data_IF_874701794463
#
_entry.id   IF_874701794463
#
_cell.length_a   1.000
_cell.length_b   1.000
_cell.length_c   1.000
_cell.angle_alpha   90.00
_cell.angle_beta   90.00
_cell.angle_gamma   90.00
#
_symmetry.space_group_name_H-M   'P 1'
#
loop_
_entity.id
_entity.type
_entity.pdbx_description
1 polymer ?
#
# COMPACT_ATOMS: atom_id res chain seq x y z
N UNK A 1 19.27 -19.65 -13.78
CA UNK A 1 18.21 -18.34 -14.00
C UNK A 1 17.37 -18.16 -15.17
N UNK A 2 17.90 -17.95 -16.45
CA UNK A 2 16.49 -18.16 -17.45
C UNK A 2 15.26 -18.92 -17.22
N UNK A 3 15.50 -20.37 -17.07
CA UNK A 3 14.56 -20.96 -16.85
C UNK A 3 13.57 -20.72 -15.84
N UNK A 4 14.18 -19.85 -14.52
CA UNK A 4 13.24 -19.31 -13.93
C UNK A 4 12.65 -18.25 -13.97
N UNK A 5 13.11 -17.56 -14.83
CA UNK A 5 12.41 -16.49 -15.23
C UNK A 5 10.96 -17.18 -16.20
N UNK A 6 11.17 -17.95 -17.08
CA UNK A 6 10.73 -18.43 -18.17
C UNK A 6 9.33 -19.03 -17.18
N UNK A 7 9.22 -19.87 -16.24
CA UNK A 7 8.50 -20.38 -15.10
C UNK A 7 7.65 -19.42 -14.41
N UNK A 8 8.36 -18.12 -14.15
CA UNK A 8 7.68 -16.84 -13.41
C UNK A 8 6.76 -16.10 -14.55
N UNK A 9 6.94 -16.18 -15.78
CA UNK A 9 6.30 -15.09 -16.76
C UNK A 9 4.96 -15.91 -17.15
N UNK A 10 5.27 -17.23 -17.08
CA UNK A 10 4.24 -18.13 -17.49
C UNK A 10 2.89 -18.40 -15.97
N UNK A 11 3.55 -17.83 -15.33
CA UNK A 11 2.43 -17.23 -14.07
C UNK A 11 1.99 -16.33 -13.95
N UNK A 12 2.61 -15.15 -14.10
CA UNK A 12 2.09 -13.70 -14.59
C UNK A 12 1.23 -13.82 -15.72
N UNK A 13 1.21 -14.49 -16.83
CA UNK A 13 0.25 -14.12 -17.93
C UNK A 13 -1.10 -14.96 -17.20
N UNK A 14 -0.77 -16.28 -17.21
CA UNK A 14 -2.13 -16.86 -16.25
C UNK A 14 -2.63 -16.35 -15.33
N UNK A 15 -1.82 -15.30 -14.22
CA UNK A 15 -2.68 -14.19 -13.78
C UNK A 15 -3.39 -13.50 -14.11
N UNK A 16 -2.81 -12.42 -15.11
CA UNK A 16 -3.45 -11.94 -16.01
C UNK A 16 -4.72 -12.59 -16.54
N UNK A 17 -4.66 -13.52 -17.18
CA UNK A 17 -5.73 -13.92 -18.05
C UNK A 17 -7.22 -14.74 -16.96
N UNK A 18 -6.70 -14.80 -15.73
CA UNK A 18 -7.47 -15.00 -15.05
C UNK A 18 -8.49 -13.74 -14.01
N UNK A 19 -7.43 -12.95 -14.58
CA UNK A 19 -8.06 -11.48 -14.59
C UNK A 19 -9.67 -11.28 -14.61
N UNK A 20 -11.00 -11.51 -14.14
CA UNK A 20 -11.89 -11.93 -15.22
C UNK A 20 -12.64 -10.50 -14.72
N UNK A 21 -13.19 -9.50 -15.24
CA UNK A 21 -13.49 -8.29 -15.26
C UNK A 21 -15.26 -8.75 -14.26
N UNK A 22 -14.64 -7.73 -13.17
CA UNK A 22 -16.21 -7.45 -12.10
C UNK A 22 -16.75 -6.46 -11.86
N UNK A 23 -17.55 -5.76 -12.43
CA UNK A 23 -18.08 -4.51 -11.89
C UNK A 23 -17.29 -2.87 -12.64
N UNK A 24 -17.66 -2.79 -13.42
CA UNK A 24 -17.18 -1.34 -14.78
C UNK A 24 -17.69 -0.47 -13.59
N UNK A 25 -17.36 0.15 -12.80
CA UNK A 25 -17.86 1.54 -12.36
C UNK A 25 -16.64 2.35 -11.48
N UNK A 26 -15.89 3.21 -12.05
CA UNK A 26 -15.21 4.65 -11.81
C UNK A 26 -13.69 4.61 -12.46
N UNK A 27 -13.60 5.32 -12.96
CA UNK A 27 -12.41 6.53 -13.35
C UNK A 27 -12.17 6.05 -15.02
N UNK A 28 -12.42 7.11 -15.98
CA UNK A 28 -11.88 7.09 -17.61
C UNK A 28 -11.00 6.69 -17.96
N UNK A 29 -10.81 5.05 -17.93
CA UNK A 29 -9.73 4.80 -18.89
C UNK A 29 -9.93 4.28 -19.73
N UNK A 30 -10.16 4.82 -20.98
CA UNK A 30 -11.07 3.73 -22.28
C UNK A 30 -10.70 1.92 -22.55
N UNK A 31 -11.79 1.79 -22.28
CA UNK A 31 -11.85 0.15 -22.15
C UNK A 31 -10.65 -0.42 -23.10
N UNK A 32 -10.29 0.20 -24.40
CA UNK A 32 -9.31 0.03 -25.19
C UNK A 32 -8.27 0.06 -24.56
N UNK A 33 -7.76 0.30 -23.73
CA UNK A 33 -6.47 0.42 -23.32
C UNK A 33 -6.03 -1.22 -22.49
N UNK A 34 -7.08 -1.32 -21.88
CA UNK A 34 -6.83 -2.77 -20.80
C UNK A 34 -6.22 -4.28 -21.91
N UNK A 35 -6.55 -4.69 -22.82
CA UNK A 35 -5.69 -5.29 -23.97
C UNK A 35 -4.41 -4.96 -24.06
N UNK A 36 -4.22 -4.03 -24.58
CA UNK A 36 -2.60 -3.40 -24.93
C UNK A 36 -1.82 -3.31 -23.42
N UNK A 37 -2.46 -2.92 -22.54
CA UNK A 37 -0.88 -3.09 -20.93
C UNK A 37 -1.08 -4.42 -21.34
N UNK A 38 -1.84 -5.64 -21.46
CA UNK A 38 -2.25 -6.64 -21.01
C UNK A 38 -1.24 -7.73 -21.79
N UNK A 39 -1.54 -7.24 -23.32
CA UNK A 39 -0.94 -7.61 -24.22
C UNK A 39 1.04 -7.22 -23.97
N UNK A 40 1.59 -5.80 -23.70
CA UNK A 40 2.45 -4.99 -22.82
C UNK A 40 3.14 -6.43 -22.31
N UNK A 41 2.52 -6.64 -21.07
CA UNK A 41 2.63 -7.61 -19.90
C UNK A 41 3.04 -9.10 -20.56
N UNK A 42 2.59 -9.42 -21.33
CA UNK A 42 2.54 -10.35 -21.65
C UNK A 42 3.68 -10.62 -23.01
N UNK A 43 4.47 -9.90 -23.91
CA UNK A 43 5.42 -9.53 -24.01
C UNK A 43 6.81 -8.97 -23.80
N UNK A 44 6.65 -8.39 -22.50
CA UNK A 44 7.68 -7.78 -21.86
C UNK A 44 7.30 -7.64 -19.97
N UNK A 45 7.25 -9.20 -19.62
CA UNK A 45 6.80 -9.44 -18.13
C UNK A 45 7.59 -8.35 -16.85
N UNK A 46 8.81 -7.90 -17.38
CA UNK A 46 10.05 -7.25 -16.71
C UNK A 46 9.42 -5.34 -16.75
N UNK A 47 8.29 -5.57 -17.37
CA UNK A 47 8.06 -4.25 -18.09
C UNK A 47 7.60 -3.26 -16.64
N UNK A 48 8.13 -3.00 -15.40
CA UNK A 48 7.76 -2.15 -14.53
C UNK A 48 6.96 -1.31 -14.70
N UNK A 49 6.73 -0.32 -16.08
CA UNK A 49 5.71 0.73 -15.84
C UNK A 49 4.36 0.30 -16.45
N UNK A 50 4.32 -1.13 -17.35
CA UNK A 50 3.32 -1.69 -18.04
C UNK A 50 2.48 -2.12 -16.64
N UNK A 51 3.49 -3.29 -15.74
CA UNK A 51 3.04 -3.59 -14.89
C UNK A 51 2.11 -2.79 -13.62
N UNK A 52 2.55 -1.57 -13.21
CA UNK A 52 2.41 -0.21 -12.34
C UNK A 52 1.09 0.10 -13.08
N UNK A 53 1.43 0.33 -14.44
CA UNK A 53 -0.28 0.92 -14.94
C UNK A 53 -1.20 -0.06 -14.29
N UNK A 54 -1.27 -1.43 -15.27
CA UNK A 54 -1.86 -2.94 -14.92
C UNK A 54 -2.56 -2.50 -13.46
N UNK A 55 -1.94 -2.54 -12.29
CA UNK A 55 -2.31 -2.46 -10.90
C UNK A 55 -2.88 -1.28 -10.43
N UNK A 56 -2.78 -0.17 -10.96
CA UNK A 56 -3.28 1.15 -10.36
C UNK A 56 -4.99 0.88 -11.33
N UNK A 57 -5.01 0.18 -12.23
CA UNK A 57 -6.11 0.13 -13.15
C UNK A 57 -7.19 -0.96 -12.57
N UNK A 58 -6.55 -1.59 -11.93
CA UNK A 58 -7.22 -3.19 -11.59
C UNK A 58 -6.99 -3.00 -10.24
N UNK A 59 -6.81 -1.94 -9.48
CA UNK A 59 -7.15 -1.77 -8.46
C UNK A 59 -8.43 -3.06 -7.16
N UNK A 60 -9.11 -2.16 -8.27
CA UNK A 60 -10.40 -2.89 -7.69
C UNK A 60 -10.64 -4.56 -8.05
N UNK A 61 -9.79 -4.89 -8.65
CA UNK A 61 -9.91 -6.52 -8.35
C UNK A 61 -9.09 -7.35 -7.97
N UNK A 62 -10.00 -8.57 -7.17
CA UNK A 62 -9.67 -9.33 -6.14
C UNK A 62 -8.74 -10.24 -6.12
N UNK A 63 -8.59 -10.27 -7.53
CA UNK A 63 -7.07 -11.06 -7.78
C UNK A 63 -5.55 -10.55 -7.70
N UNK A 64 -6.10 -9.45 -7.43
CA UNK A 64 -4.60 -7.91 -7.19
C UNK A 64 -3.79 -8.83 -6.42
N UNK A 65 -3.88 -8.90 -5.23
CA UNK A 65 -2.56 -9.25 -4.27
C UNK A 65 -2.32 -10.67 -4.98
N UNK A 66 -2.79 -11.95 -5.47
CA UNK A 66 -2.10 -13.10 -6.18
C UNK A 66 -1.28 -12.33 -7.43
N UNK A 67 -1.78 -11.86 -8.02
CA UNK A 67 -0.91 -11.32 -9.18
C UNK A 67 0.47 -10.08 -9.24
N UNK A 68 0.21 -9.65 -7.82
CA UNK A 68 0.97 -8.80 -7.17
C UNK A 68 2.51 -9.77 -6.60
N UNK A 69 1.71 -10.70 -6.15
CA UNK A 69 2.64 -11.41 -5.25
C UNK A 69 3.42 -12.54 -7.00
N UNK A 70 3.20 -12.58 -7.93
CA UNK A 70 3.73 -13.39 -8.71
C UNK A 70 4.91 -12.14 -9.58
N UNK A 71 4.45 -10.59 -9.29
CA UNK A 71 5.42 -9.32 -9.64
C UNK A 71 6.34 -9.42 -9.07
N UNK A 72 6.16 -9.41 -7.76
CA UNK A 72 7.42 -9.48 -6.69
C UNK A 72 8.12 -10.58 -6.83
N UNK A 73 7.93 -11.91 -7.24
CA UNK A 73 8.93 -13.01 -7.90
C UNK A 73 9.72 -12.60 -8.76
N UNK A 74 9.64 -11.68 -9.59
CA UNK A 74 10.73 -11.16 -10.55
C UNK A 74 11.14 -9.90 -9.98
N UNK A 75 10.28 -8.88 -8.90
CA UNK A 75 11.47 -7.81 -8.89
C UNK A 75 10.88 -7.50 -7.18
N UNK A 76 11.53 -8.87 -6.34
CA UNK A 76 11.46 -8.57 -4.81
C UNK A 76 11.54 -7.15 -4.08
N UNK A 77 11.99 -6.57 -4.72
CA UNK A 77 13.05 -5.24 -3.66
C UNK A 77 11.74 -3.80 -4.44
N UNK A 78 11.16 -4.11 -5.08
CA UNK A 78 10.23 -2.98 -6.01
C UNK A 78 9.40 -2.14 -5.16
N UNK A 79 9.30 -1.07 -4.47
CA UNK A 79 9.09 -0.40 -3.10
C UNK A 79 7.75 -0.28 -3.33
N UNK A 80 7.33 0.22 -4.82
CA UNK A 80 6.19 0.97 -5.43
C UNK A 80 5.30 -0.81 -5.45
N UNK A 81 5.19 -1.69 -5.50
CA UNK A 81 4.94 -2.82 -6.37
C UNK A 81 4.66 -3.81 -4.07
N UNK A 82 5.56 -3.25 -4.18
CA UNK A 82 5.26 -3.82 -1.97
C UNK A 82 4.17 -3.24 -1.18
N UNK A 83 4.54 -1.76 -1.80
CA UNK A 83 3.54 -0.93 -1.20
C UNK A 83 1.85 -1.22 -1.79
N UNK A 84 1.83 -1.70 -2.87
CA UNK A 84 0.51 -1.39 -3.38
C UNK A 84 -0.13 -2.76 -3.06
N UNK A 85 0.60 -3.90 -3.10
CA UNK A 85 0.65 -5.07 -1.94
C UNK A 85 -0.39 -4.85 -0.45
N UNK A 86 1.09 -4.31 0.34
CA UNK A 86 0.31 -3.63 1.55
C UNK A 86 -1.06 -3.25 1.47
N UNK A 87 -1.46 -1.93 0.84
CA UNK A 87 -2.41 -1.56 0.42
C UNK A 87 -3.53 -2.38 -0.04
N UNK A 88 -3.71 -3.19 -1.00
CA UNK A 88 -4.64 -4.19 -1.66
C UNK A 88 -5.42 -5.35 0.05
N UNK A 89 -3.83 -5.54 0.83
CA UNK A 89 -4.08 -6.69 2.00
C UNK A 89 -4.84 -5.75 2.61
N UNK A 90 -4.55 -4.29 3.13
CA UNK A 90 -4.72 -4.00 3.89
C UNK A 90 -6.51 -2.99 3.87
N UNK A 91 -6.44 -1.86 3.20
CA UNK A 91 -7.66 -1.29 2.74
C UNK A 91 -9.03 -2.60 2.31
N UNK A 92 -8.48 -2.78 0.83
CA UNK A 92 -9.65 -3.57 0.27
C UNK A 92 -10.10 -4.82 0.74
N UNK A 93 -8.89 -6.02 1.09
CA UNK A 93 -8.86 -7.19 1.40
C UNK A 93 -9.47 -7.34 2.94
N UNK A 94 -9.37 -6.56 3.88
CA UNK A 94 -9.58 -6.31 5.32
C UNK A 94 -8.60 -7.47 5.29
N UNK A 95 -7.49 -7.74 4.74
CA UNK A 95 -6.64 -8.78 5.48
C UNK A 95 -5.67 -7.97 6.39
N UNK A 96 -5.66 -7.16 7.17
CA UNK A 96 -4.98 -5.95 8.15
C UNK A 96 -3.63 -6.86 8.38
N UNK A 97 -3.84 -8.31 9.34
CA UNK A 97 -2.18 -9.25 9.19
C UNK A 97 -1.65 -9.55 8.35
N UNK A 98 -2.37 -9.86 7.44
CA UNK A 98 -1.04 -10.39 5.92
C UNK A 98 -0.36 -8.59 5.81
N UNK A 99 -1.00 -7.67 5.63
CA UNK A 99 -0.42 -6.45 5.07
C UNK A 99 0.31 -6.17 6.50
N UNK A 100 0.59 -6.04 7.49
CA UNK A 100 1.06 -6.21 8.64
C UNK A 100 2.81 -6.99 8.57
N UNK A 101 2.33 -7.95 8.05
CA UNK A 101 3.15 -9.05 8.19
C UNK A 101 4.50 -8.38 7.10
N UNK A 102 3.71 -8.13 5.81
CA UNK A 102 4.58 -7.81 4.29
C UNK A 102 5.25 -6.57 4.72
N UNK A 103 4.71 -5.40 5.52
CA UNK A 103 5.34 -4.30 5.79
C UNK A 103 6.41 -4.32 6.71
N UNK A 104 6.53 -5.41 7.84
CA UNK A 104 7.56 -5.38 9.05
C UNK A 104 9.00 -6.46 7.61
N UNK A 105 8.34 -6.97 6.71
CA UNK A 105 8.97 -7.71 6.29
C UNK A 105 10.34 -6.72 5.03
N UNK A 106 9.56 -5.47 4.57
CA UNK A 106 10.13 -4.75 3.96
C UNK A 106 11.43 -4.05 5.07
N UNK A 107 11.84 -3.38 3.85
CA UNK A 107 13.07 -2.36 4.35
C UNK A 107 12.72 -1.19 5.87
N UNK A 108 13.02 -1.53 6.93
CA UNK A 108 12.18 -1.02 8.03
C UNK A 108 12.79 0.80 8.22
N UNK A 109 13.61 0.85 7.43
CA UNK A 109 13.55 2.68 7.42
C UNK A 109 13.41 3.47 6.34
N UNK A 110 12.87 2.72 5.06
CA UNK A 110 12.04 3.24 3.81
C UNK A 110 10.47 4.40 4.75
N UNK A 111 10.06 5.22 4.57
CA UNK A 111 9.32 6.73 4.74
C UNK A 111 7.88 5.57 4.45
N UNK A 112 8.15 4.93 3.64
CA UNK A 112 6.66 4.71 2.54
C UNK A 112 6.47 3.06 3.26
N UNK A 113 7.50 2.21 3.57
CA UNK A 113 7.05 1.51 4.36
C UNK A 113 5.91 1.52 6.04
N UNK A 114 7.42 2.07 6.76
CA UNK A 114 6.87 2.77 8.00
C UNK A 114 5.18 3.42 7.88
N UNK A 115 5.14 4.09 6.85
CA UNK A 115 3.66 4.97 7.08
C UNK A 115 2.53 3.39 6.68
N UNK A 116 3.07 2.50 5.41
CA UNK A 116 1.95 1.12 5.37
C UNK A 116 1.74 0.50 7.02
N UNK A 117 3.13 0.28 7.54
CA UNK A 117 2.91 -0.43 8.84
C UNK A 117 2.07 0.39 9.97
N UNK A 118 2.08 1.77 9.73
CA UNK A 118 1.47 2.47 10.67
C UNK A 118 -0.09 2.24 10.61
N UNK A 119 -0.32 2.09 9.20
CA UNK A 119 -1.82 2.28 8.57
C UNK A 119 -2.46 0.72 8.99
N UNK A 120 -1.49 0.05 8.88
CA UNK A 120 -2.30 -1.82 9.13
C UNK A 120 -2.46 -1.91 10.48
N UNK A 121 -1.54 -1.13 11.06
CA UNK A 121 -1.71 -1.29 12.73
C UNK A 121 -3.06 0.06 13.26
N UNK A 122 -3.44 1.06 12.49
CA UNK A 122 -4.41 1.98 12.94
C UNK A 122 -5.84 0.98 12.56
N UNK A 123 -5.61 0.50 10.97
CA UNK A 123 -6.84 -0.14 11.09
C UNK A 123 -7.04 -1.84 11.78
N UNK A 124 -6.16 -2.05 12.62
CA UNK A 124 -6.66 -3.63 12.85
C UNK A 124 -7.31 -3.45 14.12
N UNK A 125 -8.08 -2.40 14.38
CA UNK A 125 -9.02 -1.89 15.35
C UNK A 125 -7.82 -2.25 16.99
N UNK A 126 -7.05 -2.40 17.11
CA UNK A 126 -6.20 -2.54 17.97
C UNK A 126 -4.74 -1.34 17.93
N UNK A 127 -5.82 0.16 18.01
CA UNK A 127 -5.20 1.20 18.66
C UNK A 127 -4.75 0.51 19.72
N UNK A 128 -3.37 0.24 19.71
CA UNK A 128 -2.23 -0.13 20.52
C UNK A 128 -1.12 0.79 20.94
N UNK A 129 -0.56 0.65 22.20
CA UNK A 129 0.83 1.30 22.54
C UNK A 129 1.91 1.22 21.27
N UNK A 130 1.83 0.08 19.90
CA UNK A 130 2.50 -0.25 19.00
C UNK A 130 2.20 0.48 17.79
N UNK A 131 0.57 0.97 17.71
CA UNK A 131 -0.07 1.85 16.70
C UNK A 131 0.93 3.31 17.06
N UNK A 132 1.18 4.11 18.18
CA UNK A 132 1.47 4.88 18.50
C UNK A 132 3.35 4.94 18.08
N UNK A 133 3.85 3.85 18.38
CA UNK A 133 5.23 3.47 18.03
C UNK A 133 5.30 3.75 16.61
N UNK A 134 4.41 2.79 15.70
CA UNK A 134 4.68 3.19 14.45
C UNK A 134 4.59 4.83 13.53
N UNK A 135 3.08 5.20 14.23
CA UNK A 135 3.24 6.43 13.80
C UNK A 135 4.21 7.40 14.46
N UNK A 136 5.12 7.20 15.25
CA UNK A 136 6.13 8.12 15.77
C UNK A 136 7.22 7.63 15.10
N UNK A 137 7.55 6.66 14.28
CA UNK A 137 8.60 6.12 13.73
C UNK A 137 8.82 6.61 12.45
N UNK A 138 7.45 7.28 11.77
CA UNK A 138 6.97 7.51 10.91
C UNK A 138 7.44 8.76 10.76
N UNK A 139 6.63 9.71 11.85
CA UNK A 139 6.93 11.32 11.76
C UNK A 139 8.38 11.74 12.18
N UNK A 140 9.06 10.89 12.66
CA UNK A 140 10.52 11.02 13.01
C UNK A 140 11.39 11.14 11.99
N UNK A 141 11.38 10.57 10.41
CA UNK A 141 12.03 10.91 9.09
C UNK A 141 10.76 11.44 8.36
N UNK A 142 9.53 11.76 8.57
CA UNK A 142 9.09 12.02 7.40
C UNK A 142 9.32 13.68 7.69
N UNK A 143 9.69 14.48 6.04
CA UNK A 143 9.71 16.19 6.17
C UNK A 143 8.83 16.45 6.85
N UNK A 144 8.50 17.80 7.13
CA UNK A 144 7.52 18.30 7.58
C UNK A 144 6.55 18.83 6.78
N UNK A 145 6.56 18.64 5.62
CA UNK A 145 5.93 19.48 4.18
C UNK A 145 4.91 18.01 3.76
N UNK A 146 5.42 16.53 4.19
CA UNK A 146 5.36 15.43 3.57
C UNK A 146 3.38 15.07 3.99
N UNK A 147 3.08 15.01 2.75
CA UNK A 147 1.75 15.33 2.89
C UNK A 147 0.54 14.04 3.54
N UNK A 148 1.84 13.20 4.06
CA UNK A 148 0.33 12.20 5.28
C UNK A 148 0.83 12.77 7.03
N UNK A 149 2.01 13.51 6.70
CA UNK A 149 2.37 13.77 8.06
C UNK A 149 0.78 14.52 9.08
N UNK A 150 -0.14 15.55 8.91
CA UNK A 150 -0.88 15.59 9.43
C UNK A 150 -1.84 14.85 9.79
N UNK A 151 -2.18 13.83 8.58
CA UNK A 151 -2.73 12.55 8.84
C UNK A 151 -2.62 11.79 10.17
N UNK A 152 -1.19 11.49 10.03
CA UNK A 152 -0.78 10.14 11.01
C UNK A 152 -0.73 10.97 12.65
N UNK A 153 -0.64 12.66 12.61
CA UNK A 153 -0.93 13.46 13.95
C UNK A 153 -2.17 13.47 14.22
N UNK A 154 -3.20 13.30 13.48
CA UNK A 154 -4.61 13.20 13.92
C UNK A 154 -5.13 11.43 14.21
N UNK A 155 -4.27 10.49 14.09
CA UNK A 155 -4.44 9.40 14.15
C UNK A 155 -3.92 8.90 15.60
N UNK A 156 -2.81 9.86 15.76
CA UNK A 156 -2.48 9.85 17.36
C UNK A 156 -3.43 10.59 18.27
N UNK A 157 -4.41 11.64 17.78
CA UNK A 157 -4.71 12.21 18.31
C UNK A 157 -6.07 11.37 18.82
N UNK A 158 -6.82 10.66 18.03
CA UNK A 158 -8.01 9.81 17.74
C UNK A 158 -7.18 9.03 18.75
N UNK A 159 -6.65 8.22 19.21
CA UNK A 159 -5.49 7.15 19.46
C UNK A 159 -5.76 8.10 21.33
N UNK A 160 -5.43 8.60 21.80
CA UNK A 160 -5.43 9.59 22.79
C UNK A 160 -6.57 9.85 23.20
N UNK A 161 -7.46 10.40 22.29
CA UNK A 161 -9.07 10.49 22.74
C UNK A 161 -9.72 9.15 23.50
N UNK A 162 -9.64 8.81 22.01
CA UNK A 162 -10.64 7.02 22.40
C UNK A 162 -10.07 6.13 23.31
N UNK A 163 -8.80 5.91 23.64
CA UNK A 163 -8.09 4.65 24.05
C UNK A 163 -7.56 4.89 25.43
N UNK A 164 -6.51 5.74 25.70
CA UNK A 164 -5.90 6.43 26.54
C UNK A 164 -6.99 7.60 27.19
N UNK A 165 -8.20 8.25 27.16
CA UNK A 165 -8.48 8.86 27.84
C UNK A 165 -7.45 9.96 27.74
N UNK A 166 -6.36 10.83 27.67
CA UNK A 166 -5.51 11.36 27.54
C UNK A 166 -5.68 12.80 26.96
N UNK A 167 -6.23 13.67 27.63
CA UNK A 167 -7.08 15.02 26.94
C UNK A 167 -5.79 15.94 26.48
N UNK A 168 -4.26 15.88 27.44
CA UNK A 168 -3.33 16.83 26.84
C UNK A 168 -2.58 16.29 25.68
N UNK A 169 -2.16 15.36 25.52
CA UNK A 169 -2.07 14.30 24.39
C UNK A 169 -3.03 14.15 23.16
N UNK A 170 -4.18 14.52 23.31
CA UNK A 170 -4.87 14.49 22.26
C UNK A 170 -5.21 16.22 21.68
N UNK A 171 -5.05 17.25 22.17
CA UNK A 171 -4.84 18.46 22.27
C UNK A 171 -3.20 18.61 21.78
N UNK A 172 -2.11 18.02 22.06
CA UNK A 172 -0.74 18.09 21.39
C UNK A 172 -0.56 17.70 20.07
N UNK A 173 -1.06 16.38 19.79
CA UNK A 173 -1.43 15.57 18.73
C UNK A 173 -2.21 16.54 17.90
N UNK A 174 -3.27 16.88 18.39
CA UNK A 174 -4.14 17.43 16.90
C UNK A 174 -3.39 19.04 16.56
N UNK A 175 -3.35 19.62 17.65
CA UNK A 175 -2.64 21.12 16.97
C UNK A 175 -1.09 20.77 16.34
N UNK A 176 -0.58 19.49 16.69
CA UNK A 176 0.78 19.53 15.82
C UNK A 176 0.05 19.04 14.12
N UNK A 177 -0.72 18.08 13.98
CA UNK A 177 -1.69 18.20 12.78
C UNK A 177 -2.15 18.95 12.24
N UNK A 178 -2.83 20.56 12.91
CA UNK A 178 -3.32 21.66 12.37
C UNK A 178 -2.01 22.30 11.50
N UNK A 179 -1.01 22.16 12.26
CA UNK A 179 0.03 23.05 12.09
C UNK A 179 0.81 22.19 10.98
N UNK A 180 1.20 21.08 10.78
CA UNK A 180 1.51 20.34 9.67
C UNK A 180 0.74 20.69 8.33
N UNK A 181 -0.39 20.42 8.26
CA UNK A 181 -1.64 21.12 6.69
C UNK A 181 -1.24 22.34 6.84
N UNK A 182 -0.83 23.56 7.85
CA UNK A 182 -0.21 24.63 6.78
C UNK A 182 0.90 24.86 6.36
N UNK A 183 1.45 23.40 6.19
CA UNK A 183 3.20 23.47 5.30
C UNK A 183 2.91 22.34 4.16
N UNK A 184 1.57 21.97 3.94
CA UNK A 184 1.25 21.55 2.59
C UNK A 184 1.09 22.60 1.49
#
# INVERSE_FOLDING_TARGET
>A
MEAFKAKNYAKVVEAISQAIFIDHQIVEVPEMFFPCIEEMIKLKPEDIDAITCFVRINTKNDIMPALLAVYLELHPKDAYLLEMLISCNVVRLNQKEMGLEIANYCEPKSLRFLYCRAIALCLQDKQTPETIKALDAFLGLAPEDHNKVPACHYRKAEYYAAYEKNFAKFVESFEAGLEAEKKQ
#
